data_IF_200110625197
#
_entry.id   IF_200110625197
#
_cell.length_a   1.000
_cell.length_b   1.000
_cell.length_c   1.000
_cell.angle_alpha   90.00
_cell.angle_beta   90.00
_cell.angle_gamma   90.00
#
_symmetry.space_group_name_H-M   'P 1'
#
loop_
_entity.id
_entity.type
_entity.pdbx_description
1 polymer ?
#
# COMPACT_ATOMS: atom_id res chain seq x y z
N UNK A 1 7.41 -2.49 2.44
CA UNK A 1 7.76 -1.49 2.99
C UNK A 1 6.62 -0.31 2.55
N UNK A 2 6.18 0.12 3.61
CA UNK A 2 5.18 1.18 3.33
C UNK A 2 5.48 2.64 2.43
N UNK A 3 5.17 2.76 0.94
CA UNK A 3 5.63 3.68 0.21
C UNK A 3 5.30 5.47 0.78
N UNK A 4 4.54 5.45 1.06
CA UNK A 4 3.29 6.70 1.62
C UNK A 4 4.50 6.95 2.96
N UNK A 5 4.58 6.25 3.95
CA UNK A 5 5.52 6.83 4.77
C UNK A 5 6.98 7.46 4.50
N UNK A 6 7.45 6.98 3.56
CA UNK A 6 8.57 7.87 3.09
C UNK A 6 8.42 8.61 1.66
N UNK A 7 7.16 8.61 1.19
CA UNK A 7 7.05 9.90 0.31
C UNK A 7 6.27 11.08 1.25
N UNK A 8 5.73 10.93 2.23
CA UNK A 8 5.38 11.76 3.20
C UNK A 8 6.22 12.49 4.04
N UNK A 9 7.10 11.75 4.52
CA UNK A 9 8.17 12.49 5.50
C UNK A 9 9.57 13.16 4.11
N UNK A 10 9.49 13.06 2.84
CA UNK A 10 10.03 13.79 1.98
C UNK A 10 9.44 14.76 1.42
N UNK A 11 8.27 15.24 1.96
CA UNK A 11 7.18 16.55 1.59
C UNK A 11 8.40 17.84 2.18
N UNK A 12 8.12 19.07 1.63
CA UNK A 12 7.87 19.49 0.37
C UNK A 12 9.14 18.55 -1.03
N UNK A 13 10.04 17.95 -0.45
CA UNK A 13 10.43 17.83 -1.60
C UNK A 13 10.63 16.66 -2.56
N UNK A 14 9.60 15.88 -2.63
CA UNK A 14 8.54 15.39 -3.47
C UNK A 14 7.13 15.92 -4.02
N UNK A 15 7.11 15.48 -5.49
CA UNK A 15 5.87 16.21 -5.87
C UNK A 15 4.19 15.18 -5.28
N UNK A 16 3.49 16.03 -4.87
CA UNK A 16 2.30 15.85 -3.93
C UNK A 16 1.44 14.94 -4.99
N UNK A 17 1.54 14.84 -5.97
CA UNK A 17 0.83 13.88 -6.87
C UNK A 17 1.68 12.36 -6.04
N UNK A 18 2.71 12.26 -6.41
CA UNK A 18 3.31 10.76 -5.96
C UNK A 18 3.36 10.73 -4.62
N UNK A 19 3.08 11.69 -3.48
CA UNK A 19 2.33 11.67 -2.51
C UNK A 19 1.08 10.70 -2.14
N UNK A 20 0.36 11.66 -2.94
CA UNK A 20 -1.05 10.84 -3.01
C UNK A 20 -1.15 9.62 -3.45
N UNK A 21 -0.26 9.26 -4.63
CA UNK A 21 -0.49 7.77 -5.14
C UNK A 21 0.00 6.60 -3.85
N UNK A 22 1.20 6.97 -3.89
CA UNK A 22 1.12 6.10 -2.16
C UNK A 22 0.45 5.70 -1.27
N UNK A 23 -0.28 6.89 -0.93
CA UNK A 23 -1.27 7.18 -0.11
C UNK A 23 -2.69 6.35 -0.34
N UNK A 24 -3.23 6.66 -1.64
CA UNK A 24 -4.03 5.73 -1.94
C UNK A 24 -3.50 3.97 -2.14
N UNK A 25 -2.53 3.93 -2.37
CA UNK A 25 -1.55 2.08 -2.17
C UNK A 25 -1.86 1.87 -1.02
N UNK A 26 -1.22 2.53 -0.26
CA UNK A 26 -1.57 2.43 1.22
C UNK A 26 -2.55 1.90 2.12
N UNK A 27 -3.58 3.23 1.56
CA UNK A 27 -4.98 2.83 1.61
C UNK A 27 -5.90 1.46 1.37
N UNK A 28 -6.01 1.09 0.18
CA UNK A 28 -5.70 0.07 -0.22
C UNK A 28 -5.43 -1.00 0.58
N UNK A 29 -4.15 -1.23 0.79
CA UNK A 29 -3.36 -2.19 1.43
C UNK A 29 -4.07 -2.36 3.00
N UNK A 30 -4.10 -1.47 3.67
CA UNK A 30 -4.83 -1.21 5.25
C UNK A 30 -6.59 -1.90 5.58
N UNK A 31 -6.96 -1.57 4.07
CA UNK A 31 -8.35 -2.31 3.40
C UNK A 31 -8.12 -3.61 3.87
N UNK A 32 -7.50 -4.15 2.93
CA UNK A 32 -7.23 -5.71 3.06
C UNK A 32 -6.89 -6.32 4.32
N UNK A 33 -5.87 -5.52 5.09
CA UNK A 33 -5.48 -5.80 6.55
C UNK A 33 -6.90 -5.76 7.62
N UNK A 34 -7.38 -5.01 7.52
CA UNK A 34 -8.83 -4.77 8.12
C UNK A 34 -9.55 -5.90 8.16
N UNK A 35 -9.87 -6.20 6.92
CA UNK A 35 -10.81 -7.82 6.53
C UNK A 35 -10.33 -8.86 6.74
N UNK A 36 -8.43 -8.86 6.88
CA UNK A 36 -7.27 -10.16 7.15
C UNK A 36 -7.82 -10.44 8.86
N UNK A 37 -8.02 -9.30 9.48
CA UNK A 37 -8.09 -8.87 11.14
C UNK A 37 -8.61 -10.03 11.82
N UNK A 38 -8.58 -10.47 12.87
CA UNK A 38 -9.83 -11.41 13.49
C UNK A 38 -11.05 -11.15 14.23
N UNK A 39 -11.21 -9.08 13.62
CA UNK A 39 -12.06 -8.58 14.05
C UNK A 39 -13.35 -8.52 13.37
N UNK A 40 -14.47 -8.67 13.36
CA UNK A 40 -15.56 -8.60 12.52
C UNK A 40 -16.13 -6.98 12.47
N UNK A 41 -15.67 -6.41 10.66
CA UNK A 41 -16.06 -5.36 10.59
C UNK A 41 -17.43 -5.25 9.46
N UNK A 42 -17.83 -6.14 9.25
CA UNK A 42 -18.98 -6.28 8.34
C UNK A 42 -20.20 -5.39 8.70
N UNK A 43 -20.39 -4.66 9.35
CA UNK A 43 -20.86 -3.91 9.99
C UNK A 43 -20.47 -2.16 9.81
N UNK A 44 -19.31 -2.42 9.24
CA UNK A 44 -18.56 -0.81 9.03
C UNK A 44 -18.38 -1.36 7.20
N UNK A 45 -18.77 -2.09 6.73
CA UNK A 45 -19.04 -2.67 5.31
C UNK A 45 -17.51 -3.31 4.53
N UNK A 46 -16.71 -4.20 5.74
CA UNK A 46 -15.51 -4.78 5.16
C UNK A 46 -15.66 -6.41 5.43
N UNK A 47 -16.58 -7.11 4.20
CA UNK A 47 -16.28 -8.44 3.94
C UNK A 47 -15.02 -9.05 4.37
N UNK A 48 -14.85 -10.12 4.99
CA UNK A 48 -14.02 -10.87 5.90
C UNK A 48 -12.95 -11.62 5.08
N UNK A 49 -11.50 -11.40 5.16
CA UNK A 49 -10.81 -12.77 4.40
C UNK A 49 -10.77 -13.61 5.24
N UNK A 50 -11.07 -14.43 5.07
CA UNK A 50 -10.56 -15.56 6.13
C UNK A 50 -9.51 -16.46 6.13
N UNK A 51 -8.34 -16.09 6.37
CA UNK A 51 -6.91 -16.18 6.64
C UNK A 51 -6.62 -17.60 7.22
N UNK A 52 -7.58 -18.16 7.54
CA UNK A 52 -7.13 -19.27 8.35
C UNK A 52 -7.46 -20.50 7.31
N UNK A 53 -8.47 -20.43 6.37
CA UNK A 53 -8.80 -21.16 5.34
C UNK A 53 -7.77 -20.71 4.52
N UNK A 54 -7.76 -22.09 3.39
CA UNK A 54 -6.61 -22.21 2.61
C UNK A 54 -6.89 -21.15 1.38
N UNK A 55 -8.61 -21.45 1.44
CA UNK A 55 -8.88 -20.11 -0.01
C UNK A 55 -9.01 -18.79 0.42
N UNK A 56 -8.99 -18.46 1.55
CA UNK A 56 -8.53 -17.10 1.80
C UNK A 56 -7.44 -16.85 2.22
N UNK A 57 -6.28 -17.63 2.79
CA UNK A 57 -5.11 -17.55 2.27
C UNK A 57 -4.53 -17.37 0.95
N UNK A 58 -5.45 -17.73 0.19
CA UNK A 58 -4.99 -17.52 -1.10
C UNK A 58 -5.47 -16.48 -2.18
N UNK A 59 -6.54 -16.11 -1.69
CA UNK A 59 -6.90 -14.65 -1.69
C UNK A 59 -6.17 -13.55 -0.98
N UNK A 60 -5.75 -13.43 0.09
CA UNK A 60 -5.11 -12.26 0.55
C UNK A 60 -3.72 -12.40 -0.27
N UNK A 61 -2.96 -13.28 -0.17
CA UNK A 61 -1.92 -13.72 -0.91
C UNK A 61 -1.55 -13.29 -2.56
N UNK A 62 -3.15 -13.70 -3.04
CA UNK A 62 -3.07 -12.64 -4.39
C UNK A 62 -3.38 -11.25 -4.70
N UNK A 63 -3.96 -10.98 -3.17
CA UNK A 63 -4.04 -9.00 -3.09
C UNK A 63 -2.97 -8.90 -2.98
N UNK A 64 -2.30 -9.07 -1.96
CA UNK A 64 -1.30 -8.65 -1.93
C UNK A 64 0.57 -8.83 -3.25
N UNK A 65 0.29 -9.84 -3.88
CA UNK A 65 0.96 -9.90 -5.08
C UNK A 65 0.14 -8.71 -6.29
N UNK A 66 -0.45 -8.39 -6.09
CA UNK A 66 -1.05 -7.18 -7.01
C UNK A 66 -0.76 -5.84 -6.09
N UNK A 67 -1.08 -5.74 -4.73
CA UNK A 67 -0.32 -4.35 -4.14
C UNK A 67 1.06 -4.39 -4.37
N UNK A 68 1.90 -5.60 -4.92
CA UNK A 68 3.24 -5.71 -4.72
C UNK A 68 3.53 -4.79 -6.27
N UNK A 69 2.74 -5.56 -7.26
CA UNK A 69 3.24 -4.75 -8.65
C UNK A 69 2.14 -3.79 -8.90
N UNK A 70 1.48 -3.19 -7.64
CA UNK A 70 0.97 -1.82 -7.91
C UNK A 70 2.16 -0.70 -7.53
N UNK A 71 2.97 -1.28 -6.30
CA UNK A 71 3.72 -0.43 -5.88
C UNK A 71 5.30 -0.37 -6.35
N UNK A 72 5.49 -1.24 -6.96
CA UNK A 72 6.40 -1.61 -8.14
C UNK A 72 7.16 -0.05 -9.11
N UNK A 73 5.93 0.61 -9.69
CA UNK A 73 6.16 2.07 -10.47
C UNK A 73 6.37 3.34 -9.64
N UNK A 74 5.56 2.99 -8.65
CA UNK A 74 5.89 4.48 -7.31
C UNK A 74 7.23 4.10 -6.94
N UNK A 75 7.28 3.27 -6.07
CA UNK A 75 9.17 2.86 -6.02
C UNK A 75 10.05 3.56 -6.73
N UNK A 76 9.44 3.22 -7.90
CA UNK A 76 10.92 3.76 -9.18
C UNK A 76 10.30 5.03 -9.14
N UNK A 77 9.52 5.85 -9.04
CA UNK A 77 9.08 6.99 -9.01
C UNK A 77 10.11 7.75 -7.51
N UNK A 78 9.82 7.49 -6.86
CA UNK A 78 10.46 7.69 -5.70
C UNK A 78 11.57 7.57 -5.32
N UNK A 79 12.45 6.54 -5.70
CA UNK A 79 13.99 6.48 -6.04
C UNK A 79 14.55 7.54 -7.27
N UNK A 80 13.82 7.86 -8.57
CA UNK A 80 14.09 8.97 -9.43
C UNK A 80 14.51 10.25 -8.41
N UNK A 81 13.00 10.45 -8.21
CA UNK A 81 13.12 11.48 -6.79
C UNK A 81 14.35 12.01 -6.02
N UNK A 82 14.65 10.77 -5.40
CA UNK A 82 15.97 10.35 -4.37
C UNK A 82 16.78 10.41 -4.85
N UNK A 83 17.09 10.21 -6.08
CA UNK A 83 18.53 10.52 -7.29
C UNK A 83 18.68 11.81 -7.19
N UNK A 84 17.68 12.32 -7.77
CA UNK A 84 17.36 13.67 -8.29
C UNK A 84 17.75 14.54 -6.97
N UNK A 85 17.49 14.72 -5.90
CA UNK A 85 17.77 15.60 -4.31
C UNK A 85 19.16 14.98 -4.03
N UNK A 86 19.72 13.85 -4.58
CA UNK A 86 21.49 13.70 -3.87
C UNK A 86 22.37 14.87 -4.84
N UNK A 87 21.68 14.85 -6.19
CA UNK A 87 22.56 15.53 -6.79
C UNK A 87 22.68 17.01 -7.14
N UNK A 88 21.91 17.49 -6.04
CA UNK A 88 21.62 19.19 -5.37
C UNK A 88 22.52 19.19 -4.22
#
# INVERSE_FOLDING_TARGET
MDLYKHAFRLTPMVASDLVVDCFELARDIRELDMRAAPYDLADLGYAPVRIETAEGKAEYAAAQRAFAERGAPLRAALLVECERLLEV
#
